data_IF_711285233164
#
_entry.id   IF_711285233164
#
_cell.length_a   1.000
_cell.length_b   1.000
_cell.length_c   1.000
_cell.angle_alpha   90.00
_cell.angle_beta   90.00
_cell.angle_gamma   90.00
#
_symmetry.space_group_name_H-M   'P 1'
#
loop_
_entity.id
_entity.type
_entity.pdbx_description
1 polymer ?
#
# COMPACT_ATOMS: atom_id res chain seq x y z
N UNK A 1 9.74 10.14 5.75
CA UNK A 1 8.67 9.66 6.41
C UNK A 1 9.60 8.08 6.58
N UNK A 2 9.41 7.87 7.90
CA UNK A 2 9.95 6.63 7.91
C UNK A 2 8.94 5.83 7.65
N UNK A 3 9.38 4.76 7.02
CA UNK A 3 8.23 3.30 6.64
C UNK A 3 8.38 2.34 7.18
N UNK A 4 9.70 1.84 8.55
CA UNK A 4 10.02 1.07 8.63
C UNK A 4 8.80 0.15 9.62
N UNK A 5 7.78 0.91 9.90
CA UNK A 5 6.79 1.20 10.94
C UNK A 5 4.97 0.76 10.58
N UNK A 6 5.41 1.17 9.13
CA UNK A 6 3.80 2.00 8.20
C UNK A 6 3.80 0.55 7.09
N UNK A 7 2.89 -0.06 7.15
CA UNK A 7 2.56 -0.57 5.53
C UNK A 7 0.77 0.13 4.88
N UNK A 8 0.65 -0.10 4.08
CA UNK A 8 -0.50 0.22 3.00
C UNK A 8 -1.21 -1.03 2.76
N UNK A 9 -2.48 -1.12 3.06
CA UNK A 9 -3.54 -1.98 2.29
C UNK A 9 -4.22 -0.98 0.66
N UNK A 10 -3.82 -1.48 -0.17
CA UNK A 10 -4.37 -0.73 -1.23
C UNK A 10 -4.68 -1.10 -2.61
N UNK A 11 -5.57 -0.88 -3.73
CA UNK A 11 -5.00 -1.34 -5.10
C UNK A 11 -4.06 -0.16 -5.44
N UNK A 12 -2.97 -1.39 -6.18
CA UNK A 12 -1.95 -1.20 -6.97
C UNK A 12 -2.32 -0.35 -8.04
N UNK A 13 -2.76 0.46 -8.46
CA UNK A 13 -3.41 1.20 -9.49
C UNK A 13 -2.64 1.22 -10.84
N UNK A 14 -1.16 1.45 -10.58
CA UNK A 14 -0.27 1.50 -11.67
C UNK A 14 0.96 1.65 -11.35
N UNK A 15 1.92 1.18 -12.38
CA UNK A 15 3.40 1.46 -12.09
C UNK A 15 4.17 2.45 -13.21
N UNK A 16 4.76 2.97 -12.76
CA UNK A 16 5.55 4.70 -13.52
C UNK A 16 6.90 4.89 -13.32
N UNK A 17 7.54 3.42 -13.78
CA UNK A 17 8.86 3.22 -13.62
C UNK A 17 9.48 2.97 -11.96
N UNK A 18 10.15 3.80 -11.60
CA UNK A 18 10.73 3.34 -9.86
C UNK A 18 9.34 3.78 -9.10
N UNK A 19 8.03 4.22 -9.56
CA UNK A 19 6.98 4.61 -8.62
C UNK A 19 6.03 3.84 -8.83
N UNK A 20 5.15 3.33 -7.81
CA UNK A 20 4.23 2.65 -7.96
C UNK A 20 3.10 3.75 -7.21
N UNK A 21 1.76 3.47 -7.65
CA UNK A 21 0.80 4.43 -7.58
C UNK A 21 -0.21 3.46 -6.82
N UNK A 22 -0.79 3.90 -5.66
CA UNK A 22 -2.11 3.27 -5.03
C UNK A 22 -2.98 4.23 -4.72
N UNK A 23 -4.11 3.36 -4.93
CA UNK A 23 -5.46 3.88 -4.54
C UNK A 23 -6.50 3.13 -3.43
N UNK A 24 -7.26 4.10 -3.00
CA UNK A 24 -8.09 2.92 -1.68
C UNK A 24 -7.33 2.63 -1.00
N UNK A 25 -6.63 3.52 -0.46
CA UNK A 25 -5.31 3.27 0.51
C UNK A 25 -5.79 3.30 2.10
N UNK A 26 -5.65 2.31 2.63
CA UNK A 26 -5.20 2.46 4.27
C UNK A 26 -4.01 2.20 4.74
N UNK A 27 -3.34 3.27 5.90
CA UNK A 27 -2.41 3.39 6.26
C UNK A 27 -2.43 2.53 7.19
N UNK A 28 -1.59 1.29 7.59
CA UNK A 28 -1.79 0.64 8.60
C UNK A 28 -0.14 1.00 9.38
N UNK A 29 -0.79 1.11 10.92
CA UNK A 29 0.17 1.52 11.71
C UNK A 29 0.29 0.58 12.89
N UNK A 30 1.10 0.07 13.62
CA UNK A 30 0.90 -0.72 15.07
C UNK A 30 0.51 0.15 15.84
N UNK A 31 -0.70 -0.71 16.68
CA UNK A 31 -1.50 -0.85 17.43
C UNK A 31 -2.22 0.86 17.29
N UNK A 32 -2.64 0.95 16.12
CA UNK A 32 -3.97 1.85 15.32
C UNK A 32 -4.68 1.15 14.57
N UNK A 33 -5.72 1.42 14.73
CA UNK A 33 -6.69 0.82 13.61
C UNK A 33 -6.09 1.38 12.11
N UNK A 34 -6.74 0.98 11.18
CA UNK A 34 -6.61 1.20 9.60
C UNK A 34 -6.96 2.47 9.37
N UNK A 35 -6.03 3.44 8.89
CA UNK A 35 -6.46 5.05 8.73
C UNK A 35 -6.24 4.99 7.41
N UNK A 36 -8.11 5.52 6.54
CA UNK A 36 -7.92 5.96 4.97
C UNK A 36 -6.79 6.93 4.85
N UNK A 37 -6.46 6.62 3.77
CA UNK A 37 -5.53 8.15 2.71
C UNK A 37 -6.63 8.92 1.75
N UNK A 38 -6.67 9.89 1.90
CA UNK A 38 -6.91 10.66 0.73
C UNK A 38 -6.13 10.43 -0.14
N UNK A 39 -7.16 10.24 -1.36
CA UNK A 39 -6.54 10.29 -2.59
C UNK A 39 -5.30 9.15 -3.10
N UNK A 40 -4.48 10.15 -3.98
CA UNK A 40 -3.71 9.02 -4.52
C UNK A 40 -2.10 8.54 -3.61
N UNK A 41 -1.12 8.00 -3.05
CA UNK A 41 -0.31 7.61 -2.70
C UNK A 41 0.80 6.68 -3.63
N UNK A 42 2.04 7.80 -3.42
CA UNK A 42 2.99 7.37 -4.56
C UNK A 42 4.40 7.08 -3.56
N UNK A 43 4.22 5.67 -4.22
CA UNK A 43 5.89 5.32 -3.39
C UNK A 43 6.35 5.01 -4.17
N UNK A 44 7.83 4.98 -3.87
CA UNK A 44 9.48 4.52 -4.64
C UNK A 44 9.33 3.60 -4.35
N UNK A 45 9.48 2.64 -5.20
CA UNK A 45 9.96 0.80 -5.09
C UNK A 45 10.59 0.71 -4.32
N UNK A 46 12.25 1.40 -4.34
CA UNK A 46 13.30 0.77 -3.83
C UNK A 46 12.98 1.32 -2.20
N UNK A 47 12.17 1.54 -1.21
CA UNK A 47 11.75 1.83 -0.59
C UNK A 47 10.81 0.84 0.29
N UNK A 48 10.18 -0.09 -0.92
CA UNK A 48 9.31 -1.07 -0.24
C UNK A 48 10.22 -2.87 -0.09
N UNK A 49 9.58 -2.74 1.09
CA UNK A 49 10.38 -4.03 1.53
C UNK A 49 9.79 -5.10 0.89
N UNK A 50 8.75 -4.95 1.24
CA UNK A 50 8.05 -6.14 0.00
C UNK A 50 6.44 -5.86 -0.10
N UNK A 51 6.06 -6.92 -1.27
CA UNK A 51 4.30 -6.72 -1.60
C UNK A 51 3.86 -7.78 -1.06
N UNK A 52 2.74 -8.01 -0.28
CA UNK A 52 1.87 -9.19 0.00
C UNK A 52 0.38 -8.96 -1.53
N UNK A 53 0.95 -9.72 -2.67
CA UNK A 53 -0.69 -9.54 -3.26
C UNK A 53 -1.31 -10.83 -2.62
N UNK A 54 -2.64 -10.07 -1.86
CA UNK A 54 -3.73 -10.93 -1.35
C UNK A 54 -4.62 -11.67 -2.80
N UNK A 55 -4.61 -13.43 -2.52
CA UNK A 55 -5.00 -13.89 -3.87
C UNK A 55 -6.54 -13.68 -3.70
N UNK A 56 -6.97 -13.42 -4.60
CA UNK A 56 -8.56 -13.48 -4.81
C UNK A 56 -9.33 -14.74 -4.29
N UNK A 57 -10.32 -14.40 -2.87
CA UNK A 57 -10.45 -15.08 -2.51
C UNK A 57 -11.94 -15.88 -3.18
N UNK A 58 -11.08 -17.04 -4.20
CA UNK A 58 -12.39 -17.58 -5.17
C UNK A 58 -13.60 -17.47 -4.34
N UNK A 59 -14.84 -16.99 -4.70
CA UNK A 59 -16.24 -17.71 -4.40
C UNK A 59 -15.71 -18.67 -4.51
N UNK A 60 -16.56 -19.13 -2.92
CA UNK A 60 -17.48 -20.50 -2.61
C UNK A 60 -18.75 -20.16 -3.17
#
# INVERSE_FOLDING_TARGET
MNLADKAFDAVLWAKRGPLLVLRDVELLEAGRQPQPVDGEVVVERARVEFIQVLAAKGGG
#
